data_IF_402647081126
#
_entry.id   IF_402647081126
#
_cell.length_a   1.000
_cell.length_b   1.000
_cell.length_c   1.000
_cell.angle_alpha   90.00
_cell.angle_beta   90.00
_cell.angle_gamma   90.00
#
_symmetry.space_group_name_H-M   'P 1'
#
loop_
_entity.id
_entity.type
_entity.pdbx_description
1 polymer ?
#
# COMPACT_ATOMS: atom_id res chain seq x y z
N UNK A 1 11.63 10.09 -4.79
CA UNK A 1 12.33 11.13 -4.53
C UNK A 1 11.81 11.56 -3.36
N UNK A 2 11.91 10.86 -1.85
CA UNK A 2 11.79 11.98 -1.03
C UNK A 2 12.96 11.35 -0.17
N UNK A 3 14.13 11.05 -0.23
CA UNK A 3 15.25 10.91 0.31
C UNK A 3 15.96 12.09 0.99
N UNK A 4 15.23 13.44 0.67
CA UNK A 4 16.01 14.77 1.40
C UNK A 4 15.20 15.83 2.16
N UNK A 5 14.08 14.91 2.26
CA UNK A 5 13.36 15.67 3.48
C UNK A 5 13.98 15.52 4.73
N UNK A 6 13.55 16.92 5.43
CA UNK A 6 13.83 16.11 6.93
C UNK A 6 12.78 16.05 7.47
N UNK A 7 12.68 14.74 9.04
CA UNK A 7 11.97 14.46 9.61
C UNK A 7 10.89 15.16 10.06
N UNK A 8 10.52 16.14 10.34
CA UNK A 8 10.01 17.73 10.63
C UNK A 8 9.22 17.81 9.48
N UNK A 9 9.47 18.14 8.34
CA UNK A 9 8.86 17.76 6.90
C UNK A 9 7.83 16.83 6.86
N UNK A 10 8.51 15.30 7.08
CA UNK A 10 7.73 13.76 6.90
C UNK A 10 7.02 14.13 8.10
N UNK A 11 6.59 14.18 8.90
CA UNK A 11 5.56 14.51 9.81
C UNK A 11 4.46 15.51 9.38
N UNK A 12 5.26 16.73 9.03
CA UNK A 12 4.32 17.95 8.54
C UNK A 12 3.18 17.20 7.23
N UNK A 13 4.25 16.68 6.69
CA UNK A 13 2.95 15.75 5.39
C UNK A 13 2.20 14.97 6.36
N UNK A 14 3.11 13.82 7.01
CA UNK A 14 1.71 12.87 7.31
C UNK A 14 0.49 13.58 7.90
N UNK A 15 0.70 14.91 8.64
CA UNK A 15 -0.26 15.33 9.32
C UNK A 15 -1.36 15.96 8.23
N UNK A 16 -0.81 16.37 7.41
CA UNK A 16 -1.36 17.05 6.17
C UNK A 16 -2.40 16.19 5.55
N UNK A 17 -1.82 14.88 5.45
CA UNK A 17 -2.10 13.60 4.72
C UNK A 17 -3.38 12.85 5.36
N UNK A 18 -3.56 13.61 6.71
CA UNK A 18 -4.14 12.80 7.62
C UNK A 18 -5.56 13.72 7.66
N UNK A 19 -5.53 14.98 6.93
CA UNK A 19 -6.25 16.02 6.99
C UNK A 19 -6.59 17.08 7.25
N UNK A 20 -5.30 17.16 8.73
CA UNK A 20 -5.31 18.20 9.28
C UNK A 20 -4.66 19.56 9.35
N UNK A 21 -5.36 20.75 9.13
CA UNK A 21 -4.57 22.08 8.71
C UNK A 21 -4.05 22.73 9.10
N UNK A 22 -3.75 22.28 10.42
CA UNK A 22 -2.76 23.06 11.34
C UNK A 22 -2.01 22.06 12.59
N UNK A 23 -0.64 22.39 13.08
CA UNK A 23 -0.19 21.42 13.90
C UNK A 23 -0.99 21.63 15.38
N UNK A 24 -1.48 23.00 15.44
CA UNK A 24 -2.91 22.58 16.68
C UNK A 24 -3.94 21.80 16.58
N UNK A 25 -4.25 22.03 15.19
CA UNK A 25 -5.91 21.28 15.09
C UNK A 25 -5.27 19.69 15.84
N UNK A 26 -4.27 19.02 15.29
CA UNK A 26 -3.74 18.04 15.58
C UNK A 26 -3.44 17.47 16.79
N UNK A 27 -2.51 18.55 17.80
CA UNK A 27 -2.42 18.66 18.83
C UNK A 27 -3.96 18.43 19.74
N UNK A 28 -4.97 19.33 19.25
CA UNK A 28 -6.03 19.27 20.23
C UNK A 28 -7.22 18.28 19.74
N UNK A 29 -7.01 18.12 18.77
CA UNK A 29 -7.42 16.43 18.66
C UNK A 29 -7.15 15.13 19.10
N UNK A 30 -5.80 15.29 19.54
CA UNK A 30 -5.51 13.88 20.07
C UNK A 30 -4.77 14.00 21.33
N UNK A 31 -5.24 15.24 21.88
CA UNK A 31 -4.96 15.83 23.31
C UNK A 31 -3.05 15.48 23.60
N UNK A 32 -2.65 16.38 22.50
CA UNK A 32 -1.23 16.40 22.55
C UNK A 32 -0.50 17.57 23.13
N UNK A 33 0.33 18.28 23.99
CA UNK A 33 0.79 19.53 24.02
C UNK A 33 1.31 20.15 22.23
N UNK A 34 0.64 21.16 22.42
CA UNK A 34 0.55 21.77 21.01
C UNK A 34 2.11 22.18 21.43
N UNK A 35 2.61 22.82 21.74
CA UNK A 35 4.71 23.79 21.74
C UNK A 35 5.24 22.63 21.17
N UNK A 36 4.60 21.01 21.75
CA UNK A 36 5.88 20.02 22.10
C UNK A 36 5.43 19.18 20.61
N UNK A 37 4.53 19.41 19.80
CA UNK A 37 4.13 18.88 18.84
C UNK A 37 4.65 20.04 17.61
N UNK A 38 4.19 21.25 17.82
CA UNK A 38 4.71 21.87 17.14
C UNK A 38 6.61 22.32 16.65
N UNK A 39 6.99 22.23 18.47
CA UNK A 39 8.54 22.04 18.03
C UNK A 39 9.27 20.70 17.31
N UNK A 40 8.78 19.81 17.72
CA UNK A 40 8.83 18.48 16.73
C UNK A 40 8.25 18.69 15.19
N UNK A 41 7.70 19.39 14.75
CA UNK A 41 6.91 19.66 13.32
C UNK A 41 7.85 20.66 12.73
N UNK A 42 8.06 21.66 13.61
CA UNK A 42 8.97 22.91 13.50
C UNK A 42 10.33 22.66 12.93
N UNK A 43 10.64 21.12 13.34
CA UNK A 43 12.50 20.72 13.64
C UNK A 43 13.49 21.56 14.73
N UNK A 44 12.61 22.21 15.27
CA UNK A 44 13.19 22.88 17.29
C UNK A 44 13.70 21.99 18.11
N UNK A 45 13.09 20.51 17.81
CA UNK A 45 13.62 19.85 18.57
C UNK A 45 13.39 18.37 18.38
N UNK A 46 14.49 17.48 18.53
CA UNK A 46 14.67 16.14 17.84
C UNK A 46 13.37 15.41 18.32
N UNK A 47 13.05 14.43 17.71
CA UNK A 47 12.30 13.33 17.59
C UNK A 47 12.97 12.20 18.39
N UNK A 48 11.62 11.21 19.58
CA UNK A 48 12.53 10.35 19.64
C UNK A 48 11.35 9.24 18.99
N UNK A 49 11.79 8.18 18.94
CA UNK A 49 10.99 7.12 18.42
C UNK A 49 9.79 6.67 18.73
N UNK A 50 9.35 6.91 20.57
CA UNK A 50 8.12 6.90 20.87
C UNK A 50 7.08 7.93 20.14
N UNK A 51 7.86 9.09 20.22
CA UNK A 51 6.82 10.06 19.57
C UNK A 51 6.70 9.96 18.34
N UNK A 52 7.57 9.00 17.19
CA UNK A 52 7.38 9.07 15.83
C UNK A 52 6.12 8.16 15.57
N UNK A 53 6.73 7.01 16.44
CA UNK A 53 5.64 6.02 16.42
C UNK A 53 3.85 6.53 16.88
N UNK A 54 3.90 7.47 17.96
CA UNK A 54 2.89 8.00 18.07
C UNK A 54 1.76 8.92 17.42
N UNK A 55 2.62 9.60 16.77
CA UNK A 55 1.99 10.17 15.57
C UNK A 55 1.76 9.62 14.41
N UNK A 56 2.66 8.90 13.53
CA UNK A 56 2.22 7.95 12.43
C UNK A 56 1.26 7.25 12.78
N UNK A 57 0.75 6.56 14.27
CA UNK A 57 -0.16 5.78 14.88
C UNK A 57 -1.44 6.69 14.38
N UNK A 58 -1.34 7.60 15.36
CA UNK A 58 -2.77 9.09 14.81
C UNK A 58 -3.15 9.41 13.33
N UNK A 59 -1.95 9.76 12.67
CA UNK A 59 -2.24 10.20 11.38
C UNK A 59 -2.24 9.28 10.19
N UNK A 60 -2.29 7.57 11.13
CA UNK A 60 -2.56 6.60 10.25
C UNK A 60 -1.09 6.45 9.11
N UNK A 61 -0.10 6.90 9.45
CA UNK A 61 0.96 7.17 8.45
C UNK A 61 1.98 5.91 8.84
N UNK A 62 2.92 5.60 8.24
CA UNK A 62 3.75 5.05 8.34
C UNK A 62 4.80 5.55 9.09
N UNK A 63 5.48 4.67 10.46
CA UNK A 63 6.50 5.50 11.23
C UNK A 63 7.76 5.22 10.23
N UNK A 64 8.26 4.18 9.88
CA UNK A 64 9.17 4.32 8.92
C UNK A 64 9.61 5.67 7.84
N UNK A 65 8.17 6.04 7.40
CA UNK A 65 8.15 7.34 6.18
C UNK A 65 8.85 8.35 7.55
N UNK A 66 7.88 8.44 8.60
CA UNK A 66 8.04 9.68 8.96
C UNK A 66 9.63 9.82 9.54
N UNK A 67 10.58 8.51 10.27
CA UNK A 67 12.19 8.51 10.59
C UNK A 67 12.40 8.60 9.73
N UNK A 68 12.76 7.52 8.48
CA UNK A 68 13.65 7.47 7.19
C UNK A 68 13.33 8.17 5.66
N UNK A 69 12.00 8.41 5.70
CA UNK A 69 11.29 8.81 4.38
C UNK A 69 10.96 7.63 3.51
N UNK A 70 11.27 6.38 3.79
CA UNK A 70 11.12 4.87 3.26
C UNK A 70 9.50 4.90 4.05
N UNK A 71 8.76 4.57 2.98
CA UNK A 71 7.30 3.70 3.06
C UNK A 71 7.49 2.19 3.03
N UNK A 72 7.42 1.33 4.23
CA UNK A 72 7.28 0.06 4.16
C UNK A 72 6.02 -0.65 3.19
N UNK A 73 6.05 0.07 2.15
CA UNK A 73 4.85 -0.50 1.36
C UNK A 73 4.87 -2.10 1.14
N UNK A 74 4.43 -2.90 2.22
CA UNK A 74 3.89 -3.99 1.95
C UNK A 74 4.22 -5.04 0.35
N UNK A 75 4.90 -5.53 0.42
CA UNK A 75 5.28 -6.09 -0.73
C UNK A 75 3.88 -6.32 -1.22
N UNK A 76 3.43 -5.45 -2.55
CA UNK A 76 2.47 -5.47 -3.58
C UNK A 76 2.84 -6.25 -4.82
N UNK A 77 2.44 -7.75 -4.67
CA UNK A 77 3.05 -8.16 -5.90
C UNK A 77 2.12 -7.16 -7.37
N UNK A 78 2.85 -6.64 -8.38
CA UNK A 78 1.83 -6.21 -9.41
C UNK A 78 0.92 -4.59 -8.89
N UNK A 79 1.18 -4.49 -7.39
CA UNK A 79 0.78 -3.35 -7.03
C UNK A 79 -0.83 -3.87 -6.50
N UNK A 80 -1.18 -5.08 -6.67
CA UNK A 80 -2.71 -4.94 -5.79
C UNK A 80 -2.42 -5.73 -4.37
N UNK A 81 -3.86 -5.14 -3.75
CA UNK A 81 -3.88 -5.62 -2.01
C UNK A 81 -3.52 -7.30 -1.99
N UNK A 82 -3.01 -7.78 -0.84
CA UNK A 82 -3.05 -8.99 -0.55
C UNK A 82 -4.42 -10.25 -0.49
N UNK A 83 -5.68 -9.38 -0.16
CA UNK A 83 -7.11 -9.75 -0.72
C UNK A 83 -7.22 -10.12 -1.95
N UNK A 84 -6.65 -9.08 -3.11
CA UNK A 84 -7.01 -9.09 -4.17
C UNK A 84 -6.00 -10.99 -4.67
N UNK A 85 -4.83 -10.43 -4.32
CA UNK A 85 -4.02 -11.52 -4.54
C UNK A 85 -4.18 -12.92 -4.37
N UNK A 86 -5.20 -13.17 -2.45
CA UNK A 86 -5.37 -14.15 -2.63
C UNK A 86 -6.67 -14.73 -3.36
N UNK A 87 -7.24 -14.14 -3.63
CA UNK A 87 -8.33 -14.57 -4.56
C UNK A 87 -8.47 -14.88 -5.82
N UNK A 88 -7.18 -14.02 -6.92
CA UNK A 88 -6.19 -14.53 -7.90
C UNK A 88 -5.98 -15.83 -7.49
N UNK A 89 -4.89 -15.84 -6.97
CA UNK A 89 -4.14 -17.60 -6.02
C UNK A 89 -5.41 -18.42 -6.16
N UNK A 90 -6.66 -17.90 -5.57
CA UNK A 90 -7.21 -19.54 -4.92
C UNK A 90 -8.39 -20.02 -6.78
N UNK A 91 -8.51 -18.61 -7.83
CA UNK A 91 -8.85 -19.01 -8.50
C UNK A 91 -8.31 -19.95 -9.32
N UNK A 92 -7.03 -19.49 -9.30
CA UNK A 92 -6.11 -19.87 -10.05
C UNK A 92 -6.05 -21.79 -9.83
N UNK A 93 -5.83 -21.75 -8.68
CA UNK A 93 -5.03 -23.30 -7.95
C UNK A 93 -6.80 -24.27 -7.97
N UNK A 94 -8.38 -23.43 -7.54
CA UNK A 94 -9.50 -24.10 -8.67
C UNK A 94 -9.59 -24.85 -9.81
N UNK A 95 -8.45 -24.04 -11.13
CA UNK A 95 -8.80 -24.54 -11.96
C UNK A 95 -8.54 -25.75 -12.15
N UNK A 96 -9.12 -26.66 -13.12
CA UNK A 96 -8.16 -28.33 -13.29
C UNK A 96 -6.84 -27.90 -14.35
N UNK A 97 -6.74 -27.05 -14.94
CA UNK A 97 -5.92 -26.53 -16.03
C UNK A 97 -4.37 -25.80 -15.52
N UNK A 98 -4.79 -25.52 -13.97
CA UNK A 98 -3.28 -25.44 -13.38
C UNK A 98 -2.49 -26.69 -12.82
N UNK A 99 -3.07 -27.67 -12.81
CA UNK A 99 -2.68 -28.75 -12.01
C UNK A 99 -1.28 -29.21 -13.07
N UNK A 100 -1.53 -29.21 -14.60
CA UNK A 100 -0.51 -29.77 -15.54
C UNK A 100 0.52 -28.55 -15.75
N UNK A 101 0.27 -27.57 -15.49
CA UNK A 101 1.06 -26.39 -15.93
C UNK A 101 2.31 -26.13 -14.85
N UNK A 102 3.20 -25.64 -15.38
CA UNK A 102 4.74 -25.61 -15.11
C UNK A 102 4.72 -24.44 -14.01
N UNK A 103 5.36 -24.60 -12.58
CA UNK A 103 5.33 -23.41 -11.61
C UNK A 103 5.32 -21.91 -12.53
N UNK A 104 6.38 -22.06 -13.45
CA UNK A 104 6.75 -20.74 -13.86
C UNK A 104 5.50 -20.21 -14.76
N UNK A 105 4.51 -20.76 -15.40
CA UNK A 105 3.87 -20.03 -16.20
C UNK A 105 2.67 -20.10 -14.88
N UNK A 106 2.16 -20.67 -14.03
CA UNK A 106 1.31 -20.17 -13.09
C UNK A 106 1.94 -18.73 -12.01
N UNK A 107 3.19 -18.32 -12.02
CA UNK A 107 3.52 -17.37 -11.72
C UNK A 107 3.39 -16.36 -12.39
N UNK A 108 3.70 -16.65 -14.06
CA UNK A 108 3.55 -15.29 -14.65
C UNK A 108 2.23 -15.18 -14.96
N UNK A 109 1.06 -15.97 -15.28
CA UNK A 109 -0.21 -16.13 -15.17
C UNK A 109 -1.05 -15.05 -13.69
N UNK A 110 -0.19 -15.34 -12.52
CA UNK A 110 -0.40 -14.35 -11.41
C UNK A 110 -0.21 -12.84 -11.51
N UNK A 111 1.26 -12.28 -11.99
CA UNK A 111 1.62 -11.54 -12.24
C UNK A 111 0.49 -10.88 -13.52
N UNK A 112 0.16 -11.19 -14.38
CA UNK A 112 -0.79 -10.79 -15.36
C UNK A 112 -2.13 -10.70 -15.22
N UNK A 113 -2.88 -11.45 -14.27
CA UNK A 113 -3.89 -11.04 -13.86
C UNK A 113 -4.27 -10.32 -12.36
N UNK A 114 -2.53 -10.50 -11.46
CA UNK A 114 -2.81 -8.69 -10.94
C UNK A 114 -2.70 -8.07 -11.74
N UNK A 115 -1.65 -7.16 -12.27
CA UNK A 115 -2.17 -6.25 -13.08
C UNK A 115 -3.17 -5.59 -13.86
N UNK A 116 -3.70 -6.45 -14.59
CA UNK A 116 -4.95 -6.63 -15.21
C UNK A 116 -5.95 -5.89 -14.01
N UNK A 117 -5.90 -6.99 -13.10
CA UNK A 117 -7.08 -6.19 -11.65
C UNK A 117 -6.78 -4.89 -11.27
N UNK A 118 -5.81 -4.72 -11.35
CA UNK A 118 -5.33 -2.99 -10.64
C UNK A 118 -5.64 -1.88 -11.92
N UNK A 119 -6.00 -2.30 -13.11
CA UNK A 119 -6.25 -1.50 -14.32
C UNK A 119 -7.83 -1.52 -14.80
N UNK A 120 -8.58 -2.55 -14.01
CA UNK A 120 -9.52 -2.44 -14.29
C UNK A 120 -10.99 -2.40 -13.74
N UNK A 121 -10.50 -2.26 -12.09
CA UNK A 121 -11.58 -2.06 -10.84
C UNK A 121 -12.42 -2.99 -10.71
N UNK A 122 -13.10 -2.92 -9.67
CA UNK A 122 -13.72 -4.54 -9.09
C UNK A 122 -14.88 -4.84 -9.99
N UNK A 123 -15.03 -4.80 -10.80
CA UNK A 123 -15.69 -5.45 -12.21
C UNK A 123 -14.96 -6.20 -12.71
N UNK A 124 -14.05 -6.26 -13.25
CA UNK A 124 -12.93 -6.40 -14.29
C UNK A 124 -12.50 -8.10 -13.78
N UNK A 125 -12.74 -9.02 -12.63
CA UNK A 125 -11.77 -10.02 -12.70
C UNK A 125 -12.62 -11.14 -13.63
N UNK A 126 -14.04 -10.65 -13.21
CA UNK A 126 -14.69 -11.75 -13.81
C UNK A 126 -14.58 -12.11 -15.54
N UNK A 127 -14.84 -10.99 -16.28
CA UNK A 127 -14.60 -10.95 -17.79
C UNK A 127 -13.74 -11.38 -18.32
N UNK A 128 -11.96 -11.39 -16.82
CA UNK A 128 -10.77 -11.94 -17.62
C UNK A 128 -11.15 -13.40 -17.78
N UNK A 129 -11.44 -13.87 -16.89
CA UNK A 129 -12.09 -15.31 -16.70
C UNK A 129 -12.17 -16.23 -18.01
N UNK A 130 -13.56 -15.75 -18.44
CA UNK A 130 -14.59 -15.62 -19.52
C UNK A 130 -13.42 -15.75 -20.39
N UNK A 131 -12.23 -14.34 -20.92
CA UNK A 131 -12.11 -14.11 -21.84
C UNK A 131 -10.44 -14.96 -22.26
N UNK A 132 -10.01 -15.34 -20.99
CA UNK A 132 -8.59 -15.94 -20.87
C UNK A 132 -8.45 -17.85 -21.60
N UNK A 133 -9.88 -17.90 -20.97
CA UNK A 133 -10.49 -19.66 -21.06
C UNK A 133 -11.20 -19.61 -22.65
N UNK A 134 -11.48 -18.58 -23.18
CA UNK A 134 -11.92 -18.47 -24.63
C UNK A 134 -10.67 -18.96 -25.57
N UNK A 135 -9.87 -18.22 -25.27
CA UNK A 135 -8.58 -17.83 -25.70
C UNK A 135 -7.26 -19.55 -25.98
N UNK A 136 -7.53 -19.92 -24.53
CA UNK A 136 -6.53 -21.16 -24.58
C UNK A 136 -7.59 -22.58 -25.32
N UNK A 137 -9.02 -22.30 -24.97
CA UNK A 137 -9.30 -23.69 -25.54
C UNK A 137 -9.35 -23.66 -27.37
N UNK A 138 -9.23 -22.34 -28.26
CA UNK A 138 -9.10 -21.66 -29.14
C UNK A 138 -7.71 -22.23 -29.89
N UNK A 139 -7.05 -22.94 -28.84
CA UNK A 139 -5.82 -23.37 -29.24
C UNK A 139 -5.31 -24.67 -28.97
N UNK A 140 -6.17 -25.27 -28.80
CA UNK A 140 -6.12 -27.11 -28.87
C UNK A 140 -7.27 -27.66 -29.89
N UNK A 141 -7.25 -27.04 -31.01
CA UNK A 141 -8.39 -27.86 -31.82
C UNK A 141 -7.88 -27.06 -33.16
#
# INVERSE_FOLDING_TARGET
>A
MYSDMDISNRLKQARMEAGFRSAQEAADRFGWTASTYAAHENGTRGMKPDAIERYAKAFRSDPCFIAFGTQNSKPSIAGVSDRVLREVIQLIMEHDGARDAAPSEIADLIIDLCHYAKQSGGTGLSNIVDFAFARHAGKAG
#
